data_IF_992611373295
#
_entry.id   IF_992611373295
#
_cell.length_a   1.000
_cell.length_b   1.000
_cell.length_c   1.000
_cell.angle_alpha   90.00
_cell.angle_beta   90.00
_cell.angle_gamma   90.00
#
_symmetry.space_group_name_H-M   'P 1'
#
loop_
_entity.id
_entity.type
_entity.pdbx_description
1 polymer ?
#
# COMPACT_ATOMS: atom_id res chain seq x y z
N UNK A 1 -11.29 9.31 1.44
CA UNK A 1 -9.98 9.61 1.24
C UNK A 1 -9.16 8.83 -0.06
N UNK A 2 -8.11 9.49 -0.47
CA UNK A 2 -7.26 8.99 -0.90
C UNK A 2 -5.99 9.39 -0.55
N UNK A 3 -5.31 7.69 0.01
CA UNK A 3 -4.37 7.12 0.53
C UNK A 3 -3.05 7.06 -0.66
N UNK A 4 -3.68 6.26 -1.93
CA UNK A 4 -2.95 6.17 -2.95
C UNK A 4 -2.53 7.55 -3.76
N UNK A 5 -1.14 7.55 -4.07
CA UNK A 5 -0.56 8.48 -5.13
C UNK A 5 0.49 8.12 -5.95
N UNK A 6 0.23 8.39 -7.31
CA UNK A 6 1.18 7.99 -8.33
C UNK A 6 1.62 9.35 -8.43
N UNK A 7 2.83 9.25 -8.18
CA UNK A 7 3.64 11.04 -9.24
C UNK A 7 4.74 10.14 -9.77
N UNK A 8 4.92 10.87 -10.70
CA UNK A 8 5.92 10.40 -12.26
C UNK A 8 7.36 10.59 -11.43
N UNK A 9 8.02 11.74 -10.65
CA UNK A 9 8.41 12.03 -10.25
C UNK A 9 9.12 11.02 -8.86
N UNK A 10 8.36 10.33 -8.63
CA UNK A 10 8.59 9.40 -7.28
C UNK A 10 8.43 8.07 -7.40
N UNK A 11 9.12 6.96 -7.29
CA UNK A 11 9.44 5.77 -7.72
C UNK A 11 9.19 5.32 -9.27
N UNK A 12 9.19 6.37 -9.79
CA UNK A 12 8.79 6.10 -11.54
C UNK A 12 7.71 6.22 -11.84
N UNK A 13 6.78 6.89 -11.18
CA UNK A 13 5.17 6.55 -11.53
C UNK A 13 4.52 5.53 -10.80
N UNK A 14 5.38 4.52 -9.80
CA UNK A 14 4.80 3.48 -9.07
C UNK A 14 3.97 3.93 -8.14
N UNK A 15 2.36 4.05 -8.25
CA UNK A 15 1.40 3.87 -6.89
C UNK A 15 2.26 4.03 -5.15
N UNK A 16 1.98 4.27 -4.90
CA UNK A 16 2.73 4.80 -3.06
C UNK A 16 1.59 4.65 -2.54
N UNK A 17 1.52 4.67 -0.94
CA UNK A 17 0.62 5.14 -0.39
C UNK A 17 1.20 6.52 0.47
N UNK A 18 0.35 7.76 0.63
CA UNK A 18 0.76 8.85 1.02
C UNK A 18 1.38 9.10 2.21
N UNK A 19 2.54 9.85 1.88
CA UNK A 19 3.76 10.23 3.14
C UNK A 19 4.58 8.96 3.99
N UNK A 20 4.14 7.72 2.86
CA UNK A 20 5.42 6.32 2.90
C UNK A 20 6.16 6.54 1.56
N UNK A 21 6.68 5.76 1.87
CA UNK A 21 7.38 4.96 0.75
C UNK A 21 7.16 3.54 0.42
N UNK A 22 6.10 3.31 0.64
CA UNK A 22 5.35 1.84 0.15
C UNK A 22 5.06 1.60 -0.83
N UNK A 23 5.14 0.85 -1.77
CA UNK A 23 4.61 0.74 -2.87
C UNK A 23 3.06 -0.08 -2.62
N UNK A 24 2.08 0.21 -3.28
CA UNK A 24 0.65 -0.27 -3.14
C UNK A 24 1.34 -1.98 -4.17
N UNK A 25 1.89 -2.20 -4.91
CA UNK A 25 2.15 -3.61 -5.82
C UNK A 25 2.77 -4.09 -4.19
N UNK A 26 3.31 -3.64 -3.19
CA UNK A 26 3.98 -4.87 -2.13
C UNK A 26 3.29 -5.17 -1.26
N UNK A 27 2.31 -4.36 -0.89
CA UNK A 27 1.10 -4.90 -0.05
C UNK A 27 0.06 -5.76 -0.51
N UNK A 28 -0.60 -5.75 -2.05
CA UNK A 28 -1.18 -6.20 -3.07
C UNK A 28 -0.19 -7.12 -2.94
N UNK A 29 0.81 -7.52 -3.41
CA UNK A 29 1.60 -9.02 -3.88
C UNK A 29 1.48 -10.32 -1.91
N UNK A 30 1.50 -9.60 -0.56
CA UNK A 30 1.65 -9.74 0.42
C UNK A 30 -0.36 -10.17 0.72
N UNK A 31 -0.88 -9.64 0.25
CA UNK A 31 -2.50 -10.24 0.29
C UNK A 31 -2.64 -11.16 -0.60
N UNK A 32 -2.07 -11.38 -1.50
CA UNK A 32 -1.89 -12.39 -2.25
C UNK A 32 -1.23 -13.76 -2.52
N UNK A 33 -0.38 -13.33 -1.43
CA UNK A 33 0.32 -14.43 -0.73
C UNK A 33 -0.41 -14.95 0.65
N UNK A 34 -1.61 -14.57 0.78
CA UNK A 34 -2.47 -14.54 1.92
C UNK A 34 -1.95 -14.65 3.13
N UNK A 35 -1.20 -13.79 3.25
CA UNK A 35 -0.90 -12.67 4.84
C UNK A 35 -2.49 -11.80 5.15
N UNK A 36 -2.32 -12.00 6.81
CA UNK A 36 -3.50 -10.96 6.81
C UNK A 36 -3.12 -9.59 7.16
N UNK A 37 -4.30 -8.85 7.22
CA UNK A 37 -3.39 -7.45 7.23
C UNK A 37 -3.40 -7.30 8.70
N UNK A 38 -3.53 -7.90 9.47
CA UNK A 38 -2.56 -7.58 11.05
C UNK A 38 -1.01 -7.84 10.61
N UNK A 39 -0.33 -9.10 10.07
CA UNK A 39 0.83 -9.12 9.97
C UNK A 39 1.23 -7.98 8.72
N UNK A 40 0.79 -7.64 7.80
CA UNK A 40 0.98 -6.68 7.42
C UNK A 40 1.29 -5.35 7.75
N UNK A 41 0.40 -5.06 8.50
CA UNK A 41 0.36 -3.95 9.75
C UNK A 41 1.63 -3.85 10.97
N UNK A 42 2.01 -4.99 11.57
CA UNK A 42 3.18 -5.73 12.12
C UNK A 42 4.60 -4.92 11.05
N UNK A 43 4.59 -5.50 9.70
CA UNK A 43 5.50 -5.46 9.00
C UNK A 43 5.54 -3.88 8.64
N UNK A 44 4.50 -3.54 8.14
CA UNK A 44 4.58 -1.81 7.94
C UNK A 44 3.52 -1.04 8.92
N UNK A 45 4.23 -0.81 9.85
CA UNK A 45 3.45 -0.03 10.93
C UNK A 45 2.79 1.68 10.71
N UNK A 46 3.77 1.98 9.59
CA UNK A 46 3.22 3.25 8.95
C UNK A 46 1.98 2.87 8.38
N UNK A 47 1.61 1.89 7.50
CA UNK A 47 0.05 1.62 7.32
C UNK A 47 -0.86 1.64 8.02
N UNK A 48 -2.18 2.05 7.59
CA UNK A 48 -3.86 1.56 8.55
C UNK A 48 -4.50 0.69 7.51
N UNK A 49 -5.28 0.32 8.41
CA UNK A 49 -6.64 -0.53 7.79
C UNK A 49 -7.17 -0.18 6.45
N UNK A 50 -7.21 1.02 6.37
CA UNK A 50 -8.06 1.78 5.47
C UNK A 50 -6.85 1.91 4.56
N UNK A 51 -5.92 2.32 4.12
CA UNK A 51 -4.61 2.25 2.99
C UNK A 51 -4.78 0.57 2.36
N UNK A 52 -4.76 -0.64 3.27
CA UNK A 52 -4.85 -1.74 2.26
C UNK A 52 -6.09 -2.36 1.61
N UNK A 53 -6.70 -1.53 2.49
CA UNK A 53 -8.58 -1.36 2.15
C UNK A 53 -8.51 -0.46 0.58
N UNK A 54 -7.76 0.30 0.40
CA UNK A 54 -8.37 1.37 -0.83
C UNK A 54 -6.92 0.68 -2.15
N UNK A 55 -5.83 -0.08 -1.25
CA UNK A 55 -4.91 -0.53 -2.32
C UNK A 55 -5.73 -2.12 -3.05
N UNK A 56 -6.89 -2.62 -2.26
CA UNK A 56 -7.32 -3.80 -2.81
C UNK A 56 -8.76 -3.35 -3.95
N UNK A 57 -8.91 -1.87 -3.63
CA UNK A 57 -10.43 -0.95 -4.57
C UNK A 57 -9.52 -0.45 -6.02
N UNK A 58 -8.18 -0.05 -5.54
CA UNK A 58 -6.93 0.18 -6.86
C UNK A 58 -7.19 -0.81 -7.76
N UNK A 59 -6.92 -2.28 -7.33
CA UNK A 59 -5.96 -3.21 -8.32
C UNK A 59 -8.26 -3.74 -9.54
#
# INVERSE_FOLDING_TARGET
MRWIVADPEICHGKPIFKRTRILVSDVLELVAAGESFEEILEEYPSLNKEMIKEALEYS
#
